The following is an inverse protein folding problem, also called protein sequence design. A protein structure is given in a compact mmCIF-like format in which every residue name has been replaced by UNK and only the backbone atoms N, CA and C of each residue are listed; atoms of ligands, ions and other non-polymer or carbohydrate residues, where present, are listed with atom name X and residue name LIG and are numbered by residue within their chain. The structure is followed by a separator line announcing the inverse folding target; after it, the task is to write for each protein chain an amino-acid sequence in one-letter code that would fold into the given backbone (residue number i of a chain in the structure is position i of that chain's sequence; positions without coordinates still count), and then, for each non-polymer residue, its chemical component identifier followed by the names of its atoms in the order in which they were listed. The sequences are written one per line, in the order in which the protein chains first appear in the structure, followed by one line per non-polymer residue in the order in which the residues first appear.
data_IF_638144590551
#
_entry.id   IF_638144590551
#
_cell.length_a   1.000
_cell.length_b   1.000
_cell.length_c   1.000
_cell.angle_alpha   90.00
_cell.angle_beta   90.00
_cell.angle_gamma   90.00
#
_symmetry.space_group_name_H-M   'P 1'
#
loop_
_entity.id
_entity.type
_entity.pdbx_description
1 polymer ?
#
# COMPACT_ATOMS: atom_id res chain seq x y z
N UNK A 1 7.61 0.78 12.33
CA UNK A 1 6.71 1.10 13.63
C UNK A 1 6.13 1.57 12.01
N UNK A 2 4.61 1.60 11.66
CA UNK A 2 4.02 1.90 10.91
C UNK A 2 1.95 2.53 11.00
N UNK A 3 2.10 2.11 12.97
CA UNK A 3 0.58 2.57 13.53
C UNK A 3 0.23 1.28 14.40
N UNK A 4 0.25 1.14 15.49
CA UNK A 4 -0.39 0.74 16.39
C UNK A 4 -1.63 2.29 16.38
N UNK A 5 -2.91 1.40 16.27
CA UNK A 5 -4.14 2.70 16.43
C UNK A 5 -4.54 3.08 18.19
N UNK A 6 -3.71 4.72 18.05
CA UNK A 6 -4.78 5.50 18.41
C UNK A 6 -4.31 7.09 18.20
N UNK A 7 -5.67 8.03 16.90
CA UNK A 7 -4.97 9.07 16.16
C UNK A 7 -4.79 10.29 17.06
N UNK A 8 -5.09 10.14 18.12
CA UNK A 8 -5.05 11.64 18.80
C UNK A 8 -3.89 11.69 20.05
N UNK A 9 -3.23 10.44 20.21
CA UNK A 9 -2.44 10.95 21.68
C UNK A 9 -1.03 10.72 21.04
N UNK A 10 -0.16 10.43 20.05
CA UNK A 10 0.95 10.38 19.44
C UNK A 10 0.93 11.75 18.44
N UNK A 11 0.41 12.27 18.44
CA UNK A 11 0.84 13.49 17.53
C UNK A 11 1.79 14.28 17.94
N UNK A 12 2.37 14.29 19.40
CA UNK A 12 3.47 14.79 20.22
C UNK A 12 4.81 14.44 20.35
N UNK A 13 5.28 13.04 19.98
CA UNK A 13 5.99 12.46 19.99
C UNK A 13 7.19 11.64 18.92
N UNK A 14 6.62 12.21 17.56
CA UNK A 14 7.23 12.10 16.17
C UNK A 14 8.56 13.49 15.59
N UNK A 15 9.48 13.45 16.82
CA UNK A 15 10.63 14.73 16.82
C UNK A 15 11.76 13.94 17.14
N UNK A 16 12.38 13.61 16.56
CA UNK A 16 14.21 12.69 16.39
C UNK A 16 14.17 10.89 16.29
N UNK A 17 14.14 10.39 15.28
CA UNK A 17 14.57 8.92 15.48
C UNK A 17 14.46 7.49 14.73
N UNK A 18 13.66 8.08 14.42
CA UNK A 18 13.24 6.56 13.73
C UNK A 18 13.33 6.52 12.12
N UNK A 19 14.56 5.89 11.80
CA UNK A 19 15.37 5.49 10.34
C UNK A 19 13.67 4.72 9.60
N UNK A 20 13.66 5.87 8.74
CA UNK A 20 12.64 5.60 7.72
C UNK A 20 13.22 4.97 6.69
N UNK A 21 12.92 3.51 6.18
CA UNK A 21 13.84 3.00 4.78
C UNK A 21 13.37 3.37 3.80
N UNK A 22 14.51 3.39 3.04
CA UNK A 22 14.33 3.78 1.46
C UNK A 22 13.21 3.10 0.82
N UNK A 23 13.08 1.78 0.66
CA UNK A 23 11.19 1.06 0.58
C UNK A 23 10.57 1.79 0.61
N UNK A 24 10.76 2.13 2.13
CA UNK A 24 9.23 2.37 2.84
C UNK A 24 8.56 4.15 1.94
N UNK A 25 9.68 4.49 1.82
CA UNK A 25 9.46 6.33 1.21
C UNK A 25 9.07 5.67 -0.49
N UNK A 26 9.46 4.87 -1.33
CA UNK A 26 9.39 4.72 -2.31
C UNK A 26 7.94 3.81 -2.66
N UNK A 27 7.46 2.83 -1.77
CA UNK A 27 5.98 2.15 -1.76
C UNK A 27 5.21 3.67 -1.38
N UNK A 28 5.27 4.55 -0.47
CA UNK A 28 4.59 5.37 -0.19
C UNK A 28 4.57 6.68 -1.30
N UNK A 29 5.78 7.28 -1.69
CA UNK A 29 5.50 7.54 -2.79
C UNK A 29 4.27 7.00 -3.92
N UNK A 30 4.66 5.89 -4.30
CA UNK A 30 3.87 5.10 -5.21
C UNK A 30 2.36 4.97 -4.83
N UNK A 31 2.31 4.83 -3.86
CA UNK A 31 0.55 5.08 -2.99
C UNK A 31 -0.04 6.23 -3.08
N UNK A 32 0.82 7.45 -3.11
CA UNK A 32 0.54 8.45 -3.53
C UNK A 32 0.59 9.22 -4.50
N UNK A 33 1.17 8.35 -5.79
CA UNK A 33 0.68 9.14 -7.18
C UNK A 33 2.26 9.78 -7.55
N UNK A 34 3.46 10.34 -6.25
CA UNK A 34 4.29 10.77 -6.24
C UNK A 34 5.69 10.54 -7.16
N UNK A 35 5.63 9.09 -6.90
CA UNK A 35 6.35 8.84 -7.99
C UNK A 35 5.51 7.54 -9.28
N UNK A 36 5.74 7.14 -10.23
CA UNK A 36 4.75 7.33 -11.27
C UNK A 36 5.42 5.16 -10.99
N UNK A 37 4.14 4.39 -11.18
CA UNK A 37 3.73 3.22 -11.26
C UNK A 37 4.73 2.27 -11.95
N UNK A 38 5.34 3.09 -13.57
CA UNK A 38 6.40 2.32 -14.26
C UNK A 38 7.53 2.17 -13.27
N UNK A 39 8.48 2.86 -12.61
CA UNK A 39 9.82 2.86 -12.23
C UNK A 39 9.11 1.88 -11.14
N UNK A 40 8.01 2.10 -10.34
CA UNK A 40 7.71 1.10 -9.18
C UNK A 40 8.02 -0.47 -9.84
N UNK A 41 7.31 -0.26 -10.78
CA UNK A 41 7.25 -2.02 -11.47
C UNK A 41 8.84 -2.69 -11.69
N UNK A 42 9.77 -1.43 -12.70
CA UNK A 42 10.64 -1.34 -12.56
C UNK A 42 11.36 -1.93 -11.39
N UNK A 43 11.80 -0.89 -10.53
CA UNK A 43 12.15 -1.45 -8.71
C UNK A 43 11.88 -2.80 -8.48
N UNK A 44 10.34 -3.16 -9.13
CA UNK A 44 9.97 -4.42 -8.12
C UNK A 44 10.74 -5.63 -8.93
N UNK A 45 10.78 -5.56 -10.45
CA UNK A 45 11.35 -6.60 -10.98
C UNK A 45 12.61 -6.71 -11.36
N UNK A 46 13.56 -6.00 -10.90
CA UNK A 46 14.90 -6.10 -10.41
C UNK A 46 15.01 -6.56 -9.10
N UNK A 47 14.06 -6.61 -8.33
CA UNK A 47 14.48 -7.45 -7.19
C UNK A 47 14.41 -9.29 -7.27
N UNK A 48 15.63 -9.85 -6.14
CA UNK A 48 15.20 -11.37 -6.23
C UNK A 48 13.82 -11.90 -5.92
N UNK A 49 13.44 -12.74 -5.59
CA UNK A 49 11.90 -13.61 -6.11
C UNK A 49 11.61 -13.49 -3.94
N UNK A 50 12.91 -13.06 -3.26
CA UNK A 50 12.47 -13.47 -2.05
C UNK A 50 12.53 -12.29 -1.43
N UNK A 51 13.26 -11.20 -2.11
CA UNK A 51 12.41 -9.72 -2.06
C UNK A 51 10.99 -9.21 -2.58
N UNK A 52 11.04 -9.66 -3.72
CA UNK A 52 9.79 -9.36 -3.92
C UNK A 52 8.64 -9.82 -2.86
N UNK A 53 8.48 -11.17 -2.45
CA UNK A 53 7.82 -11.59 -1.24
C UNK A 53 7.73 -10.97 -0.31
N UNK A 54 8.77 -10.30 0.35
CA UNK A 54 8.92 -9.37 1.21
C UNK A 54 8.42 -7.92 1.32
N UNK A 55 8.18 -7.75 0.06
CA UNK A 55 7.54 -6.39 -0.21
C UNK A 55 6.24 -6.52 -0.50
N UNK A 56 5.87 -7.71 -1.16
CA UNK A 56 4.44 -7.56 -1.24
C UNK A 56 3.49 -7.83 0.29
N UNK A 57 4.23 -8.88 1.13
CA UNK A 57 4.05 -9.23 2.59
C UNK A 57 4.03 -7.72 3.49
N UNK A 58 4.85 -6.60 3.41
CA UNK A 58 5.10 -5.56 3.58
C UNK A 58 3.71 -4.40 3.11
N UNK A 59 3.38 -4.53 2.15
CA UNK A 59 2.18 -3.94 1.32
C UNK A 59 1.14 -4.34 2.26
N UNK A 60 0.88 -5.75 1.98
CA UNK A 60 -0.26 -6.28 3.07
C UNK A 60 0.09 -5.79 4.22
N UNK A 61 0.95 -5.92 5.03
CA UNK A 61 0.41 -5.05 6.02
C UNK A 61 0.08 -3.30 6.51
N UNK A 62 0.59 -2.65 4.69
CA UNK A 62 0.26 -1.56 5.06
C UNK A 62 -0.99 -1.59 4.39
N UNK A 63 -1.90 -2.16 3.58
CA UNK A 63 -3.25 -1.91 3.33
C UNK A 63 -4.10 -2.75 4.63
N UNK A 64 -3.66 -3.20 5.54
CA UNK A 64 -4.20 -3.16 6.83
C UNK A 64 -4.23 -2.22 7.99
N UNK A 65 -3.57 -1.65 8.00
CA UNK A 65 -2.68 -0.51 8.88
C UNK A 65 -3.48 0.45 7.94
N UNK A 66 -3.77 0.70 6.85
CA UNK A 66 -4.59 2.18 6.23
C UNK A 66 -5.58 1.64 6.58
N UNK A 67 -6.29 0.52 7.11
CA UNK A 67 -7.96 -0.22 7.48
C UNK A 67 -8.09 -0.48 5.95
N UNK A 68 -7.80 -1.22 5.14
CA UNK A 68 -8.08 -1.29 3.93
C UNK A 68 -9.91 -2.06 4.13
N UNK A 69 -10.91 -1.55 3.08
CA UNK A 69 -11.79 -2.44 3.59
C UNK A 69 -12.33 -3.11 1.95
N UNK A 70 -13.65 -4.34 2.08
CA UNK A 70 -14.36 -4.66 0.89
C UNK A 70 -14.54 -3.84 0.25
N UNK A 71 -14.99 -2.80 0.20
CA UNK A 71 -15.67 -1.89 -0.20
C UNK A 71 -14.42 -1.18 -1.56
N UNK A 72 -13.08 -1.09 -0.93
CA UNK A 72 -12.23 -0.43 -1.93
C UNK A 72 -11.47 -1.26 -2.96
N UNK A 73 -11.97 -2.36 -2.84
CA UNK A 73 -11.91 -3.34 -4.34
C UNK A 73 -12.21 -2.92 -5.18
N UNK A 74 -13.48 -2.60 -6.00
CA UNK A 74 -13.35 -2.22 -7.34
C UNK A 74 -12.58 -1.04 -7.89
N UNK A 75 -12.31 0.21 -7.42
CA UNK A 75 -11.53 1.01 -7.40
C UNK A 75 -10.46 0.73 -7.49
N UNK A 76 -9.58 -0.08 -6.78
CA UNK A 76 -8.22 -0.81 -7.05
C UNK A 76 -8.08 -1.76 -7.76
N UNK A 77 -9.02 -2.27 -7.99
CA UNK A 77 -8.90 -3.04 -9.59
C UNK A 77 -8.64 -2.09 -10.83
N UNK A 78 -9.34 -1.07 -10.52
CA UNK A 78 -9.47 0.41 -12.00
C UNK A 78 -8.23 0.79 -11.69
N UNK A 79 -7.61 1.03 -10.70
CA UNK A 79 -6.48 1.73 -10.49
C UNK A 79 -5.14 1.34 -10.56
N UNK A 80 -5.42 -0.05 -10.34
CA UNK A 80 -4.30 -1.60 -11.26
C UNK A 80 -4.09 -1.33 -12.52
N UNK A 81 -5.18 -1.26 -12.74
CA UNK A 81 -5.93 -1.43 -14.46
C UNK A 81 -5.62 -2.86 -14.93
N UNK A 82 -5.88 -3.26 -14.06
CA UNK A 82 -6.34 -5.35 -14.04
C UNK A 82 -7.64 -5.72 -15.33
N UNK A 83 -7.61 -6.66 -15.49
CA UNK A 83 -9.43 -7.33 -15.55
C UNK A 83 -9.17 -7.63 -14.53
N UNK A 84 -10.57 -7.95 -14.29
CA UNK A 84 -11.35 -8.67 -13.40
C UNK A 84 -11.34 -10.06 -13.31
N UNK A 85 -10.61 -10.82 -14.66
CA UNK A 85 -10.05 -12.41 -14.55
C UNK A 85 -8.95 -12.84 -13.82
N UNK A 86 -7.92 -11.55 -13.56
CA UNK A 86 -6.62 -11.86 -13.37
C UNK A 86 -6.85 -12.34 -11.77
N UNK A 87 -6.19 -13.03 -11.45
CA UNK A 87 -6.22 -13.88 -9.74
C UNK A 87 -6.09 -13.11 -8.58
N UNK A 88 -5.04 -11.96 -8.80
CA UNK A 88 -5.39 -11.11 -7.62
C UNK A 88 -6.49 -9.80 -7.50
N UNK A 89 -7.07 -9.28 -8.43
CA UNK A 89 -8.41 -9.18 -9.04
C UNK A 89 -9.74 -9.82 -8.04
N UNK A 90 -10.01 -11.31 -8.69
CA UNK A 90 -10.87 -12.50 -8.51
C UNK A 90 -10.68 -12.32 -6.90
N UNK A 91 -9.42 -12.18 -6.28
CA UNK A 91 -9.21 -12.64 -4.97
C UNK A 91 -9.67 -11.45 -3.98
N UNK A 92 -9.33 -10.42 -4.36
CA UNK A 92 -9.68 -9.50 -3.67
C UNK A 92 -11.03 -8.79 -3.40
N UNK A 93 -11.76 -9.43 -4.42
CA UNK A 93 -13.02 -9.50 -4.71
C UNK A 93 -13.94 -10.61 -3.79
N UNK A 94 -13.56 -11.25 -2.82
CA UNK A 94 -14.05 -12.39 -2.41
C UNK A 94 -14.05 -11.84 -0.71
N UNK A 95 -15.21 -12.28 -0.36
CA UNK A 95 -15.07 -12.87 1.44
C UNK A 95 -13.59 -11.29 1.90
N UNK A 96 -13.29 -11.69 3.35
CA UNK A 96 -13.17 -10.82 4.29
C UNK A 96 -11.50 -10.31 3.58
N UNK A 97 -11.41 -8.81 3.45
CA UNK A 97 -10.14 -8.81 3.20
C UNK A 97 -9.07 -8.99 3.46
N UNK A 98 -8.61 -8.88 5.01
CA UNK A 98 -7.99 -9.70 5.71
C UNK A 98 -7.45 -10.75 5.10
N UNK A 99 -8.10 -11.51 4.63
CA UNK A 99 -7.60 -12.92 4.43
C UNK A 99 -7.25 -12.92 2.90
N UNK A 100 -7.48 -12.39 2.15
CA UNK A 100 -7.28 -11.89 0.52
C UNK A 100 -6.26 -11.33 0.38
N UNK A 101 -5.78 -10.36 0.94
CA UNK A 101 -4.44 -9.53 1.04
C UNK A 101 -3.20 -10.42 1.50
N UNK A 102 -3.54 -11.65 2.18
CA UNK A 102 -2.94 -12.57 2.68
C UNK A 102 -2.09 -13.63 1.45
N UNK A 103 -3.91 -14.06 0.89
CA UNK A 103 -3.57 -14.67 -0.68
C UNK A 103 -2.52 -13.85 -1.62
N UNK A 104 -3.30 -12.88 -1.88
CA UNK A 104 -2.46 -12.16 -2.76
C UNK A 104 -0.96 -11.85 -2.53
N UNK A 105 -0.86 -11.24 -1.59
CA UNK A 105 0.69 -11.48 -1.43
C UNK A 105 1.98 -12.51 -1.18
N UNK A 106 1.30 -13.76 -1.33
CA UNK A 106 1.81 -14.72 -1.05
C UNK A 106 1.65 -15.64 -2.94
N UNK A 107 0.85 -15.14 -3.75
CA UNK A 107 1.33 -15.28 -5.11
C UNK A 107 1.90 -15.78 -5.28
N UNK A 108 1.97 -16.92 -6.57
CA UNK A 108 3.52 -17.50 -7.44
C UNK A 108 2.66 -17.81 -8.46
N UNK A 109 3.70 -17.64 -10.05
CA UNK A 109 4.37 -16.94 -10.37
C UNK A 109 5.15 -15.69 -10.46
N UNK A 110 6.15 -15.45 -10.60
CA UNK A 110 6.46 -13.65 -11.06
C UNK A 110 5.45 -12.92 -12.26
N UNK A 111 4.93 -13.31 -13.04
CA UNK A 111 3.67 -12.62 -13.37
C UNK A 111 2.67 -12.13 -12.68
N UNK A 112 2.01 -13.00 -11.25
CA UNK A 112 1.45 -12.97 -10.75
C UNK A 112 1.64 -12.19 -9.68
N UNK A 113 2.92 -11.86 -9.53
CA UNK A 113 3.25 -11.16 -8.19
C UNK A 113 3.61 -9.64 -8.28
N UNK A 114 3.54 -8.93 -9.96
CA UNK A 114 3.61 -8.16 -10.62
C UNK A 114 2.44 -7.43 -10.67
N UNK A 115 1.12 -8.51 -10.66
CA UNK A 115 -0.34 -8.27 -10.25
C UNK A 115 -0.70 -7.69 -9.36
N UNK A 116 0.22 -8.82 -8.05
CA UNK A 116 -0.33 -8.64 -6.74
C UNK A 116 0.24 -7.28 -6.38
N UNK A 117 1.52 -6.95 -6.76
CA UNK A 117 2.10 -5.63 -6.63
C UNK A 117 1.53 -4.54 -7.09
N UNK A 118 0.91 -4.70 -8.23
CA UNK A 118 0.01 -3.00 -8.86
C UNK A 118 -1.14 -3.06 -7.93
N UNK A 119 -1.84 -4.06 -7.44
CA UNK A 119 -3.47 -4.53 -6.55
C UNK A 119 -2.77 -3.84 -5.51
N UNK A 120 -2.08 -4.05 -4.79
CA UNK A 120 -1.76 -3.91 -3.33
C UNK A 120 -1.05 -2.30 -3.16
N UNK A 121 -0.17 -2.22 -3.95
CA UNK A 121 -0.32 -0.37 -4.14
C UNK A 121 -1.59 0.32 -4.44
N UNK A 122 -2.54 -0.09 -5.61
CA UNK A 122 -3.73 0.18 -5.47
C UNK A 122 -4.41 0.39 -4.45
N UNK A 123 -4.52 -0.45 -3.59
CA UNK A 123 -5.30 -0.64 -2.80
C UNK A 123 -4.95 0.15 -1.23
N UNK A 124 -3.61 0.28 -1.33
CA UNK A 124 -2.94 0.79 -0.31
C UNK A 124 -3.82 2.55 -0.32
N UNK A 125 -3.75 2.79 -1.41
CA UNK A 125 -3.62 4.20 -2.04
C UNK A 125 -5.15 4.77 -1.95
N UNK A 126 -6.07 3.79 -2.18
CA UNK A 126 -7.50 3.89 -1.80
C UNK A 126 -8.02 3.40 -0.53
N UNK A 127 -6.74 2.93 -0.23
CA UNK A 127 -7.13 2.73 1.71
C UNK A 127 -6.70 4.13 2.53
N UNK A 128 -5.91 4.55 2.20
CA UNK A 128 -5.12 5.73 2.87
C UNK A 128 -5.43 7.14 2.10
N UNK A 129 -6.36 7.04 0.98
CA UNK A 129 -6.66 8.26 0.88
C UNK A 129 -8.20 8.37 1.75
N UNK A 130 -8.99 7.36 1.69
CA UNK A 130 -10.52 7.60 1.91
C UNK A 130 -9.86 7.61 3.99
N UNK A 131 -9.12 7.05 4.03
CA UNK A 131 -8.28 7.15 5.86
C UNK A 131 -8.05 8.81 6.08
N UNK A 132 -6.92 9.49 5.11
CA UNK A 132 -6.50 11.03 4.95
C UNK A 132 -7.98 11.70 5.18
N UNK A 133 -8.95 11.35 4.35
CA UNK A 133 -10.28 12.52 3.93
C UNK A 133 -11.32 11.99 5.44
N UNK A 134 -11.45 11.08 5.86
CA UNK A 134 -11.97 10.77 7.15
C UNK A 134 -11.15 11.40 9.03
N UNK A 135 -9.72 11.11 8.94
CA UNK A 135 -9.41 11.40 10.29
C UNK A 135 -8.26 12.35 9.90
N UNK A 136 -7.90 12.90 9.41
CA UNK A 136 -6.60 13.87 8.64
C UNK A 136 -7.31 15.47 8.16
N UNK A 137 -8.30 15.77 7.94
CA UNK A 137 -8.78 16.46 7.75
C UNK A 137 -8.80 17.86 8.29
N UNK A 138 -8.34 17.49 9.82
CA UNK A 138 -7.75 18.36 10.79
C UNK A 138 -6.38 19.09 10.73
N UNK A 139 -5.80 18.46 10.19
CA UNK A 139 -4.14 18.28 10.34
C UNK A 139 -3.48 16.95 10.80
N UNK A 140 -2.46 16.28 9.85
CA UNK A 140 -1.97 15.35 10.44
C UNK A 140 -0.06 14.77 10.76
N UNK A 141 0.17 14.61 11.75
CA UNK A 141 1.52 13.87 12.33
C UNK A 141 2.20 13.27 11.96
N UNK A 142 1.97 12.35 10.83
CA UNK A 142 2.32 11.37 10.09
C UNK A 142 3.36 11.91 9.17
N UNK A 143 4.34 10.88 9.88
CA UNK A 143 5.54 11.42 8.38
C UNK A 143 4.78 10.76 7.16
N UNK A 144 4.63 9.84 6.94
CA UNK A 144 4.25 9.15 5.34
C UNK A 144 3.07 10.00 5.28
N UNK A 145 2.33 11.16 5.63
CA UNK A 145 0.90 12.25 5.26
C UNK A 145 2.00 13.58 5.14
N UNK A 146 3.60 13.46 5.19
CA UNK A 146 4.08 14.80 5.31
C UNK A 146 5.14 14.56 4.35
N UNK A 147 5.26 14.04 3.27
CA UNK A 147 5.87 13.97 2.67
C UNK A 147 6.24 16.12 1.79
N UNK A 148 7.83 15.86 1.77
CA UNK A 148 7.73 17.43 0.86
C UNK A 148 7.49 17.23 -0.60
N UNK A 149 6.46 18.02 -0.47
CA UNK A 149 6.31 18.57 -2.04
C UNK A 149 7.65 19.17 -2.48
N UNK A 150 8.17 18.83 -3.31
CA UNK A 150 9.12 19.52 -4.25
C UNK A 150 8.32 20.37 -4.98
N UNK A 151 8.48 22.12 -4.34
CA UNK A 151 8.04 23.28 -5.08
C UNK A 151 8.49 23.09 -6.70
#
# INVERSE_FOLDING_TARGET
MWIRADAAAECRLISRGAVVHERDVRLNELAQGLRPMSEGIKWFDDLVPDDQSEVLLFLRHHCAQARAVAEDAPESIRRAGLRQTHTPAVLISRGRIDDQLGKIAGLTPLDERRKAFWLLIAVLAVADERRRERFCSRGCGHWWHRLPVDG
#
